data_IF_246544400090
#
_entry.id   IF_246544400090
#
_cell.length_a   1.000
_cell.length_b   1.000
_cell.length_c   1.000
_cell.angle_alpha   90.00
_cell.angle_beta   90.00
_cell.angle_gamma   90.00
#
_symmetry.space_group_name_H-M   'P 1'
#
loop_
_entity.id
_entity.type
_entity.pdbx_description
1 polymer ?
#
# COMPACT_ATOMS: atom_id res chain seq x y z
N UNK A 1 -11.38 -4.71 -38.55
CA UNK A 1 -12.23 -5.91 -37.75
C UNK A 1 -11.07 -5.89 -36.30
N UNK A 2 -9.80 -6.06 -36.30
CA UNK A 2 -8.96 -6.07 -35.38
C UNK A 2 -8.33 -4.92 -34.33
N UNK A 3 -8.92 -3.95 -34.76
CA UNK A 3 -8.79 -2.45 -33.68
C UNK A 3 -9.55 -2.57 -32.53
N UNK A 4 -11.05 -3.71 -32.39
CA UNK A 4 -11.68 -3.90 -31.38
C UNK A 4 -11.49 -4.94 -30.21
N UNK A 5 -10.71 -5.76 -30.79
CA UNK A 5 -10.25 -7.49 -29.70
C UNK A 5 -9.23 -6.75 -28.70
N UNK A 6 -8.50 -5.64 -28.42
CA UNK A 6 -7.06 -5.89 -27.75
C UNK A 6 -8.16 -4.67 -26.58
N UNK A 7 -8.81 -3.94 -26.79
CA UNK A 7 -9.05 -3.33 -25.47
C UNK A 7 -10.60 -4.20 -25.05
N UNK A 8 -11.04 -5.21 -25.71
CA UNK A 8 -11.83 -5.93 -25.40
C UNK A 8 -11.41 -7.11 -24.35
N UNK A 9 -10.10 -6.98 -24.46
CA UNK A 9 -9.34 -8.12 -23.37
C UNK A 9 -9.08 -7.74 -21.80
N UNK A 10 -8.77 -6.31 -22.01
CA UNK A 10 -8.89 -5.71 -20.35
C UNK A 10 -10.43 -5.58 -19.83
N UNK A 11 -11.21 -4.95 -20.82
CA UNK A 11 -12.52 -4.47 -20.64
C UNK A 11 -13.42 -6.03 -20.48
N UNK A 12 -13.19 -7.03 -21.15
CA UNK A 12 -13.75 -8.37 -20.11
C UNK A 12 -12.82 -8.92 -18.42
N UNK A 13 -11.40 -8.76 -18.69
CA UNK A 13 -11.35 -8.80 -17.30
C UNK A 13 -11.55 -7.99 -16.55
N UNK A 14 -11.47 -6.91 -16.20
CA UNK A 14 -12.01 -5.94 -15.62
C UNK A 14 -13.89 -6.19 -14.89
N UNK A 15 -14.27 -6.34 -16.02
CA UNK A 15 -15.61 -7.06 -15.95
C UNK A 15 -15.54 -8.15 -15.10
N UNK A 16 -14.72 -9.40 -15.12
CA UNK A 16 -15.03 -10.37 -14.65
C UNK A 16 -14.23 -10.70 -13.41
N UNK A 17 -13.34 -9.78 -12.93
CA UNK A 17 -12.51 -9.82 -11.76
C UNK A 17 -13.72 -9.06 -10.35
N UNK A 18 -14.31 -7.96 -11.16
CA UNK A 18 -15.29 -7.19 -10.44
C UNK A 18 -16.64 -7.90 -10.44
N UNK A 19 -16.94 -8.75 -11.43
CA UNK A 19 -18.44 -9.48 -11.52
C UNK A 19 -18.97 -10.32 -10.16
N UNK A 20 -18.34 -11.06 -9.59
CA UNK A 20 -18.10 -10.86 -8.20
C UNK A 20 -18.51 -9.59 -7.51
N UNK A 21 -20.05 -9.35 -7.79
CA UNK A 21 -20.76 -8.41 -6.70
C UNK A 21 -20.72 -9.80 -5.14
N UNK A 22 -18.96 -9.38 -4.59
CA UNK A 22 -19.31 -9.77 -3.47
C UNK A 22 -20.38 -9.50 -2.72
N UNK A 23 -22.09 -9.91 -2.59
CA UNK A 23 -22.65 -9.66 -1.16
C UNK A 23 -21.60 -10.02 0.16
N UNK A 24 -20.61 -9.27 0.65
CA UNK A 24 -20.73 -8.69 1.82
C UNK A 24 -21.70 -8.62 1.66
N UNK A 25 -22.93 -9.45 2.52
CA UNK A 25 -24.15 -9.11 2.80
C UNK A 25 -23.83 -7.39 3.69
N UNK A 26 -24.64 -6.13 3.08
CA UNK A 26 -24.72 -4.97 3.13
C UNK A 26 -23.78 -4.55 4.29
N UNK A 27 -22.89 -4.12 4.07
CA UNK A 27 -21.54 -3.03 4.57
C UNK A 27 -22.30 -2.08 6.09
N UNK A 28 -23.68 -2.06 5.67
CA UNK A 28 -24.29 -1.47 6.53
C UNK A 28 -24.70 -2.14 7.97
N UNK A 29 -23.66 -2.11 8.83
CA UNK A 29 -23.71 -3.09 10.41
C UNK A 29 -24.39 -4.56 10.29
N UNK A 30 -23.43 -4.97 10.62
CA UNK A 30 -23.90 -6.55 11.41
C UNK A 30 -23.70 -5.56 12.83
N UNK A 31 -25.60 -5.00 12.82
CA UNK A 31 -26.22 -4.62 13.85
C UNK A 31 -26.20 -5.73 15.10
N UNK A 32 -25.55 -5.96 15.84
CA UNK A 32 -26.01 -6.58 17.40
C UNK A 32 -26.96 -6.64 17.31
N UNK A 33 -28.34 -7.40 16.89
CA UNK A 33 -29.36 -7.24 17.43
C UNK A 33 -30.06 -7.12 19.00
N UNK A 34 -31.19 -5.87 19.04
CA UNK A 34 -31.34 -5.43 20.24
C UNK A 34 -31.24 -6.79 21.30
N UNK A 35 -31.66 -7.95 21.14
CA UNK A 35 -31.39 -9.18 21.53
C UNK A 35 -29.49 -9.39 22.05
N UNK A 36 -29.28 -9.67 20.90
CA UNK A 36 -27.47 -10.02 20.83
C UNK A 36 -26.91 -8.36 22.23
N UNK A 37 -27.22 -7.35 21.59
CA UNK A 37 -27.07 -6.15 23.11
C UNK A 37 -27.69 -6.62 24.20
N UNK A 38 -28.88 -7.09 24.82
CA UNK A 38 -29.58 -7.36 26.02
C UNK A 38 -28.52 -8.85 26.03
N UNK A 39 -28.15 -9.36 25.44
CA UNK A 39 -27.19 -10.71 25.55
C UNK A 39 -25.38 -10.19 26.13
N UNK A 40 -25.61 -9.64 25.36
CA UNK A 40 -23.92 -8.81 25.58
C UNK A 40 -23.64 -7.97 27.02
N UNK A 41 -25.42 -7.25 27.18
CA UNK A 41 -24.84 -6.74 28.54
C UNK A 41 -25.34 -7.77 29.90
N UNK A 42 -25.76 -8.32 29.71
CA UNK A 42 -26.26 -9.76 30.82
C UNK A 42 -25.21 -10.15 31.33
N UNK A 43 -24.31 -10.95 30.57
CA UNK A 43 -23.06 -11.32 30.12
C UNK A 43 -22.10 -10.57 30.66
N UNK A 44 -21.86 -9.35 30.15
CA UNK A 44 -20.79 -8.64 31.23
C UNK A 44 -20.88 -8.19 32.57
N UNK A 45 -22.24 -8.26 32.84
CA UNK A 45 -22.31 -8.63 34.61
C UNK A 45 -22.36 -9.74 35.25
N UNK A 46 -22.57 -11.14 34.51
CA UNK A 46 -21.64 -12.07 35.15
C UNK A 46 -20.19 -12.54 35.19
N UNK A 47 -19.93 -12.23 36.33
CA UNK A 47 -18.65 -12.27 36.53
C UNK A 47 -17.96 -13.50 36.29
N UNK A 48 -17.11 -13.64 35.02
CA UNK A 48 -16.48 -14.76 34.27
C UNK A 48 -16.52 -14.40 32.70
N UNK A 49 -16.63 -13.71 32.23
CA UNK A 49 -16.42 -14.45 30.66
C UNK A 49 -15.54 -15.51 30.59
N UNK A 50 -16.80 -15.89 29.29
CA UNK A 50 -16.09 -17.18 28.96
C UNK A 50 -14.87 -16.71 27.97
N UNK A 51 -13.65 -17.20 27.74
CA UNK A 51 -12.57 -16.69 27.02
C UNK A 51 -12.95 -16.69 25.63
N UNK A 52 -14.03 -17.65 25.39
CA UNK A 52 -14.23 -18.22 23.93
C UNK A 52 -15.31 -16.91 23.07
N UNK A 53 -15.54 -16.36 24.54
CA UNK A 53 -16.79 -14.96 24.16
C UNK A 53 -16.05 -13.31 23.89
N UNK A 54 -15.17 -13.27 25.06
CA UNK A 54 -13.94 -11.97 24.64
C UNK A 54 -13.58 -12.29 23.47
N UNK A 55 -12.60 -13.48 23.40
CA UNK A 55 -12.08 -13.50 21.75
C UNK A 55 -13.18 -13.54 20.58
N UNK A 56 -14.26 -13.72 20.32
CA UNK A 56 -14.92 -13.30 19.12
C UNK A 56 -15.25 -11.87 19.45
N UNK A 57 -15.28 -10.91 20.43
CA UNK A 57 -15.26 -9.85 20.18
C UNK A 57 -14.55 -8.24 19.86
N UNK A 58 -13.12 -9.33 20.14
CA UNK A 58 -11.91 -8.78 19.74
C UNK A 58 -12.09 -9.04 18.20
N UNK A 59 -12.06 -9.97 17.83
CA UNK A 59 -11.86 -10.19 16.18
C UNK A 59 -13.06 -9.82 15.77
N UNK A 60 -14.28 -9.83 16.31
CA UNK A 60 -15.28 -8.75 15.55
C UNK A 60 -15.19 -7.56 15.31
N UNK A 61 -14.66 -6.47 16.57
CA UNK A 61 -14.97 -5.31 16.74
C UNK A 61 -13.48 -4.79 16.31
N UNK A 62 -12.80 -5.05 16.80
CA UNK A 62 -10.93 -4.76 16.28
C UNK A 62 -10.04 -5.14 15.34
N UNK A 63 -10.78 -6.60 14.97
CA UNK A 63 -9.40 -6.75 14.14
C UNK A 63 -10.68 -7.35 12.90
N UNK A 64 -12.09 -7.35 12.68
CA UNK A 64 -12.49 -7.62 11.35
C UNK A 64 -12.80 -6.23 10.80
N UNK A 65 -13.72 -5.49 12.13
CA UNK A 65 -14.64 -4.09 11.82
C UNK A 65 -13.58 -3.30 12.29
N UNK A 66 -13.38 -1.83 11.89
CA UNK A 66 -12.44 -0.51 12.51
C UNK A 66 -11.76 -0.19 11.49
N UNK A 67 -11.93 1.34 12.04
CA UNK A 67 -11.00 2.04 10.92
C UNK A 67 -9.36 1.13 10.16
N UNK A 68 -8.63 0.35 10.68
CA UNK A 68 -8.01 -0.55 10.36
C UNK A 68 -8.17 -1.86 10.22
N UNK A 69 -9.35 -2.02 10.38
CA UNK A 69 -9.69 -3.75 10.33
C UNK A 69 -9.73 -4.59 8.90
N UNK A 70 -9.57 -5.72 8.99
CA UNK A 70 -9.35 -6.61 7.64
C UNK A 70 -10.55 -6.12 6.52
N UNK A 71 -11.75 -5.96 6.80
CA UNK A 71 -12.80 -5.34 5.72
C UNK A 71 -12.34 -4.03 5.30
N UNK A 72 -11.72 -3.10 5.76
CA UNK A 72 -10.87 -1.73 5.33
C UNK A 72 -10.14 -1.54 4.60
N UNK A 73 -8.85 -2.65 4.75
CA UNK A 73 -8.04 -3.38 4.15
C UNK A 73 -7.89 -3.73 3.25
N UNK A 74 -9.12 -4.83 2.97
CA UNK A 74 -9.77 -5.64 1.91
C UNK A 74 -10.10 -4.76 0.66
N UNK A 75 -11.13 -3.96 1.04
CA UNK A 75 -11.64 -2.99 -0.01
C UNK A 75 -10.80 -1.51 -0.14
N UNK A 76 -9.40 -1.28 0.41
CA UNK A 76 -8.41 -0.68 -0.26
C UNK A 76 -8.05 -1.74 -1.19
N UNK A 77 -7.55 -2.72 -0.97
CA UNK A 77 -6.96 -3.58 -1.57
C UNK A 77 -7.41 -4.21 -3.43
N UNK A 78 -8.98 -4.15 -2.83
CA UNK A 78 -9.42 -4.03 -4.41
C UNK A 78 -9.78 -2.31 -4.84
N UNK A 79 -9.62 -1.47 -4.38
CA UNK A 79 -9.31 -0.16 -4.62
C UNK A 79 -8.06 0.01 -5.63
N UNK A 80 -7.39 -0.25 -4.94
CA UNK A 80 -6.04 -0.05 -5.46
C UNK A 80 -5.65 -0.87 -7.02
N UNK A 81 -6.10 -2.58 -6.84
CA UNK A 81 -6.11 -2.83 -8.00
C UNK A 81 -7.00 -2.87 -9.17
N UNK A 82 -8.23 -1.97 -9.06
CA UNK A 82 -9.06 -1.02 -9.80
C UNK A 82 -8.39 0.19 -10.32
N UNK A 83 -7.79 0.51 -9.41
CA UNK A 83 -6.83 1.84 -10.07
C UNK A 83 -5.63 1.97 -10.70
N UNK A 84 -4.89 0.61 -10.51
CA UNK A 84 -4.00 0.27 -11.35
C UNK A 84 -4.26 -0.70 -12.61
N UNK A 85 -5.48 -1.27 -12.85
CA UNK A 85 -5.53 -1.94 -14.13
C UNK A 85 -6.67 -0.31 -15.00
N UNK A 86 -6.76 0.51 -14.57
CA UNK A 86 -7.16 1.49 -15.15
C UNK A 86 -5.86 2.13 -15.53
N UNK A 87 -5.11 2.71 -15.10
CA UNK A 87 -3.96 2.75 -15.37
C UNK A 87 -2.99 2.13 -16.44
N UNK A 88 -3.42 0.73 -16.40
CA UNK A 88 -3.03 0.27 -17.60
C UNK A 88 -4.12 0.15 -19.20
N UNK A 89 -5.27 0.63 -18.43
CA UNK A 89 -6.29 0.67 -19.91
C UNK A 89 -6.09 2.14 -20.42
N UNK A 90 -5.79 2.82 -19.51
CA UNK A 90 -5.60 4.65 -20.08
C UNK A 90 -4.33 4.58 -20.92
N UNK A 91 -3.04 4.09 -20.39
CA UNK A 91 -1.93 3.81 -21.22
C UNK A 91 -1.84 3.21 -22.52
N UNK A 92 -2.86 2.15 -22.54
CA UNK A 92 -2.44 1.38 -23.85
C UNK A 92 -3.61 2.33 -24.95
N UNK A 93 -4.71 2.69 -24.27
CA UNK A 93 -5.56 3.39 -25.42
C UNK A 93 -5.06 5.19 -26.06
N UNK A 94 -4.14 5.50 -24.89
CA UNK A 94 -3.34 6.88 -25.65
C UNK A 94 -2.14 6.73 -26.28
N UNK A 95 -1.34 5.31 -26.57
CA UNK A 95 -0.27 5.27 -27.39
C UNK A 95 -0.67 5.62 -28.79
N UNK A 96 -0.02 6.60 -29.47
CA UNK A 96 -0.21 7.25 -30.75
C UNK A 96 1.75 7.68 -30.71
N UNK A 97 2.18 7.04 -32.39
CA UNK A 97 3.31 7.10 -33.02
C UNK A 97 2.55 7.70 -34.16
N UNK A 98 3.31 9.18 -34.18
CA UNK A 98 2.90 10.08 -35.78
C UNK A 98 4.16 10.29 -36.81
N UNK A 99 5.35 10.34 -35.99
CA UNK A 99 6.89 10.41 -36.39
C UNK A 99 7.78 9.35 -35.92
N UNK A 100 8.74 8.60 -36.40
CA UNK A 100 9.56 7.64 -36.43
C UNK A 100 10.87 8.55 -35.42
N UNK A 101 11.01 9.72 -35.18
CA UNK A 101 11.66 10.81 -34.53
C UNK A 101 10.87 10.01 -33.05
N UNK A 102 9.72 9.60 -32.52
CA UNK A 102 8.92 9.49 -31.47
C UNK A 102 9.49 8.55 -30.72
N UNK A 103 10.02 7.52 -31.45
CA UNK A 103 10.03 5.85 -31.15
C UNK A 103 10.79 6.08 -29.72
N UNK A 104 12.36 6.80 -30.04
CA UNK A 104 12.71 6.99 -29.11
C UNK A 104 12.12 7.31 -27.44
N UNK A 105 12.24 8.76 -27.54
CA UNK A 105 11.31 9.51 -26.59
C UNK A 105 10.12 8.44 -25.99
N UNK A 106 9.19 8.02 -26.83
CA UNK A 106 8.52 7.36 -26.56
C UNK A 106 8.87 5.75 -25.87
N UNK A 107 9.86 5.04 -26.50
CA UNK A 107 10.25 3.76 -25.64
C UNK A 107 10.66 4.55 -24.13
N UNK A 108 11.12 5.31 -24.00
CA UNK A 108 12.16 5.96 -22.44
C UNK A 108 10.09 6.15 -21.59
N UNK A 109 9.13 6.90 -22.18
CA UNK A 109 7.82 7.06 -21.35
C UNK A 109 7.78 5.79 -21.08
N UNK A 110 7.38 5.17 -22.34
CA UNK A 110 7.00 3.28 -22.09
C UNK A 110 7.54 2.76 -20.68
N UNK A 111 9.00 2.93 -20.44
CA UNK A 111 9.44 2.40 -19.55
C UNK A 111 9.84 2.55 -18.36
N UNK A 112 9.04 4.11 -18.65
CA UNK A 112 8.62 4.97 -16.96
C UNK A 112 7.57 4.27 -16.75
N UNK A 113 6.42 3.81 -17.29
CA UNK A 113 5.19 3.40 -16.87
C UNK A 113 5.31 2.34 -16.61
N UNK A 114 5.78 1.07 -17.52
CA UNK A 114 6.35 -0.13 -16.37
C UNK A 114 7.31 -0.16 -15.18
N UNK A 115 8.13 0.96 -15.09
CA UNK A 115 8.88 0.45 -13.79
C UNK A 115 7.41 1.12 -12.51
N UNK A 116 6.77 2.06 -12.88
CA UNK A 116 5.89 2.71 -11.71
C UNK A 116 4.62 1.76 -12.04
N UNK A 117 4.16 0.61 -12.74
CA UNK A 117 3.20 -0.51 -12.76
C UNK A 117 3.99 -1.39 -11.81
N UNK A 118 4.91 -2.14 -11.87
CA UNK A 118 5.57 -2.81 -11.22
C UNK A 118 5.64 -2.83 -9.68
N UNK A 119 6.23 -1.18 -9.53
CA UNK A 119 5.86 -0.88 -8.04
C UNK A 119 4.88 -1.08 -7.16
N UNK A 120 3.71 -0.64 -8.16
CA UNK A 120 2.63 -0.55 -7.76
C UNK A 120 1.90 -2.18 -7.25
N UNK A 121 1.85 -2.82 -8.50
CA UNK A 121 1.41 -4.39 -8.41
C UNK A 121 2.47 -4.68 -7.15
N UNK A 122 3.80 -4.46 -6.77
CA UNK A 122 4.24 -5.06 -5.41
C UNK A 122 3.25 -4.23 -4.48
N UNK A 123 2.92 -3.01 -4.15
CA UNK A 123 2.46 -2.52 -3.00
C UNK A 123 0.80 -3.67 -2.87
N UNK A 124 0.34 -3.48 -4.00
CA UNK A 124 -0.94 -4.11 -4.13
C UNK A 124 -0.79 -5.48 -3.66
N UNK A 125 0.52 -5.99 -3.76
CA UNK A 125 0.51 -7.90 -3.31
C UNK A 125 0.52 -7.62 -1.85
N UNK A 126 1.58 -6.43 -1.16
CA UNK A 126 2.04 -6.29 0.41
C UNK A 126 0.39 -5.97 1.09
N UNK A 127 -0.11 -5.43 0.36
CA UNK A 127 -1.46 -4.77 1.25
C UNK A 127 -2.36 -5.91 0.79
N UNK A 128 -2.69 -7.05 -0.13
CA UNK A 128 -3.70 -8.10 -0.25
C UNK A 128 -3.01 -9.36 0.44
N UNK A 129 -1.48 -9.35 0.80
CA UNK A 129 -1.37 -10.40 1.70
C UNK A 129 -1.59 -9.96 3.13
N UNK A 130 -1.41 -8.79 3.96
CA UNK A 130 -1.94 -7.78 4.97
C UNK A 130 -3.26 -8.80 5.10
N UNK A 131 -4.44 -8.77 4.75
CA UNK A 131 -5.59 -9.12 4.57
C UNK A 131 -5.26 -10.49 4.84
N UNK A 132 -4.64 -11.43 4.03
CA UNK A 132 -4.60 -13.29 4.70
C UNK A 132 -4.37 -13.30 5.34
N UNK A 133 -2.91 -12.54 6.13
CA UNK A 133 -2.49 -13.11 6.85
C UNK A 133 -2.97 -12.58 8.08
N UNK A 134 -4.16 -11.58 8.31
CA UNK A 134 -4.58 -11.15 9.64
C UNK A 134 -5.57 -12.08 9.72
N UNK A 135 -6.38 -12.32 8.32
CA UNK A 135 -8.00 -12.70 8.71
C UNK A 135 -7.26 -14.45 8.60
N UNK A 136 -6.51 -15.26 8.82
CA UNK A 136 -5.52 -16.44 9.38
C UNK A 136 -5.13 -15.89 10.73
N UNK A 137 -4.58 -15.06 11.58
CA UNK A 137 -4.37 -15.05 12.84
C UNK A 137 -6.25 -14.43 13.20
N UNK A 138 -6.94 -13.95 13.18
CA UNK A 138 -8.32 -14.08 13.63
C UNK A 138 -8.67 -15.16 13.60
N UNK A 139 -9.13 -15.68 12.58
CA UNK A 139 -9.44 -17.12 12.75
C UNK A 139 -9.01 -18.20 13.32
N UNK A 140 -7.35 -18.27 13.55
CA UNK A 140 -6.48 -18.68 14.96
C UNK A 140 -7.16 -18.23 16.36
N UNK A 141 -7.51 -16.93 16.77
CA UNK A 141 -8.05 -17.04 17.81
C UNK A 141 -8.95 -17.16 17.83
N UNK A 142 -9.98 -17.48 17.15
CA UNK A 142 -11.37 -17.81 17.56
C UNK A 142 -11.54 -19.17 17.93
N UNK A 143 -10.57 -19.95 16.92
CA UNK A 143 -10.24 -21.76 17.28
C UNK A 143 -9.55 -21.94 18.84
N UNK A 144 -8.85 -20.95 18.97
CA UNK A 144 -7.94 -21.42 20.54
C UNK A 144 -9.21 -21.18 21.55
N UNK A 145 -10.27 -20.71 21.17
CA UNK A 145 -11.07 -20.14 22.47
C UNK A 145 -11.54 -21.36 23.22
N UNK A 146 -11.49 -21.07 24.27
CA UNK A 146 -11.79 -22.36 25.28
C UNK A 146 -13.79 -22.71 25.16
N UNK A 147 -14.03 -23.82 24.51
CA UNK A 147 -15.21 -23.85 24.67
C UNK A 147 -16.12 -23.61 26.11
N UNK A 148 -17.42 -22.86 25.85
CA UNK A 148 -18.30 -22.25 26.98
C UNK A 148 -18.47 -23.95 27.69
N UNK A 149 -19.14 -23.80 29.26
CA UNK A 149 -19.74 -23.95 30.07
C UNK A 149 -21.20 -24.51 29.68
N UNK A 150 -22.13 -25.60 28.92
CA UNK A 150 -22.99 -25.81 28.36
C UNK A 150 -24.00 -26.02 30.04
N UNK A 151 -23.35 -26.43 31.08
CA UNK A 151 -23.84 -27.21 32.13
C UNK A 151 -24.34 -25.31 33.34
N UNK A 152 -23.38 -24.29 32.91
CA UNK A 152 -22.93 -23.08 33.94
C UNK A 152 -24.02 -22.01 33.14
N UNK A 153 -24.25 -22.15 31.70
CA UNK A 153 -25.04 -21.30 31.21
C UNK A 153 -26.22 -21.92 30.33
N UNK A 154 -26.70 -23.09 31.72
CA UNK A 154 -28.10 -23.85 30.99
C UNK A 154 -29.23 -22.90 30.92
N UNK A 155 -29.59 -21.90 31.41
CA UNK A 155 -30.39 -21.03 31.22
C UNK A 155 -30.66 -20.05 30.12
N UNK A 156 -29.29 -19.55 29.65
CA UNK A 156 -29.18 -18.66 28.15
C UNK A 156 -29.13 -19.64 27.09
N UNK A 157 -29.34 -20.47 26.68
CA UNK A 157 -29.40 -21.41 25.58
C UNK A 157 -30.09 -20.90 24.44
N UNK A 158 -31.02 -19.88 24.33
CA UNK A 158 -31.48 -18.91 23.23
C UNK A 158 -30.12 -17.88 22.65
N UNK A 159 -29.60 -17.63 23.99
CA UNK A 159 -28.41 -16.86 23.32
C UNK A 159 -27.02 -17.18 23.20
N UNK A 160 -26.92 -18.51 23.73
CA UNK A 160 -25.53 -19.42 23.12
C UNK A 160 -26.03 -19.87 21.71
N UNK A 161 -27.01 -19.84 21.03
CA UNK A 161 -26.94 -20.19 19.91
C UNK A 161 -27.45 -19.21 19.14
N UNK A 162 -27.41 -17.89 19.06
CA UNK A 162 -27.37 -16.43 18.64
C UNK A 162 -25.70 -16.53 18.30
N UNK A 163 -24.80 -16.26 19.39
CA UNK A 163 -23.45 -16.17 19.74
C UNK A 163 -22.95 -17.21 18.74
N UNK A 164 -23.58 -18.66 18.42
CA UNK A 164 -22.94 -19.81 17.79
C UNK A 164 -23.08 -19.38 16.31
N UNK A 165 -24.09 -18.66 16.65
CA UNK A 165 -24.55 -18.45 14.61
C UNK A 165 -23.46 -17.42 14.39
N UNK A 166 -23.66 -16.19 15.01
CA UNK A 166 -22.77 -14.61 14.81
C UNK A 166 -21.37 -15.28 14.56
N UNK A 167 -20.35 -16.41 15.47
CA UNK A 167 -19.48 -17.22 15.22
C UNK A 167 -19.16 -17.51 14.08
N UNK A 168 -20.16 -18.36 13.85
CA UNK A 168 -19.99 -19.21 12.24
C UNK A 168 -20.42 -18.07 10.89
N UNK A 169 -20.63 -17.06 10.99
CA UNK A 169 -21.06 -16.06 10.25
C UNK A 169 -19.54 -14.95 9.95
N UNK A 170 -18.78 -14.83 11.11
CA UNK A 170 -17.30 -14.07 11.27
C UNK A 170 -16.75 -15.53 10.77
N UNK A 171 -16.82 -16.89 11.07
CA UNK A 171 -15.76 -17.68 10.51
C UNK A 171 -15.60 -17.79 8.62
N UNK A 172 -17.48 -17.56 8.53
CA UNK A 172 -17.44 -17.42 7.04
C UNK A 172 -16.85 -16.10 6.09
N UNK A 173 -16.85 -15.30 7.10
CA UNK A 173 -16.63 -13.81 6.10
C UNK A 173 -14.97 -13.76 6.00
N UNK A 174 -14.25 -14.29 7.57
CA UNK A 174 -13.26 -13.92 7.06
C UNK A 174 -11.86 -15.25 6.27
N UNK A 175 -12.78 -16.36 5.79
CA UNK A 175 -12.58 -17.21 4.84
C UNK A 175 -12.57 -16.94 3.68
N UNK A 176 -13.82 -15.89 3.38
CA UNK A 176 -14.26 -15.56 2.07
C UNK A 176 -13.09 -14.85 2.12
N UNK A 177 -12.91 -13.84 2.53
CA UNK A 177 -11.92 -12.83 2.22
C UNK A 177 -10.45 -13.51 2.09
N UNK A 178 -9.97 -14.54 2.90
CA UNK A 178 -8.63 -15.04 2.37
C UNK A 178 -8.64 -15.60 0.95
N UNK A 179 -10.06 -15.74 0.35
CA UNK A 179 -9.83 -16.21 -0.58
C UNK A 179 -10.43 -15.84 -1.80
N UNK A 180 -10.70 -14.56 -1.62
CA UNK A 180 -11.19 -13.64 -2.66
C UNK A 180 -10.00 -13.31 -2.76
N UNK A 181 -9.32 -12.75 -1.72
CA UNK A 181 -7.81 -11.81 -1.76
C UNK A 181 -6.69 -12.68 -2.23
N UNK A 182 -6.62 -13.90 -2.24
CA UNK A 182 -6.06 -15.10 -2.72
C UNK A 182 -6.01 -15.33 -4.51
N UNK A 183 -7.57 -15.13 -4.87
CA UNK A 183 -7.83 -15.02 -6.23
C UNK A 183 -7.53 -13.45 -6.79
N UNK A 184 -7.54 -12.33 -6.46
CA UNK A 184 -7.35 -11.19 -6.56
C UNK A 184 -5.36 -11.26 -6.64
N UNK A 185 -4.94 -11.68 -6.12
CA UNK A 185 -3.40 -11.79 -6.27
C UNK A 185 -2.83 -12.68 -7.41
N UNK A 186 -3.39 -13.38 -7.37
CA UNK A 186 -3.46 -14.82 -8.85
C UNK A 186 -3.98 -13.80 -9.99
N UNK A 187 -5.13 -13.05 -9.98
CA UNK A 187 -5.45 -12.40 -11.33
C UNK A 187 -4.27 -11.37 -11.81
N UNK A 188 -3.37 -10.71 -10.69
CA UNK A 188 -3.21 -8.93 -10.45
C UNK A 188 -1.81 -9.97 -11.54
N UNK A 189 -0.82 -10.83 -11.27
CA UNK A 189 0.16 -11.54 -12.14
C UNK A 189 -0.36 -11.97 -13.48
N UNK A 190 -1.62 -12.77 -13.55
CA UNK A 190 -2.16 -12.74 -15.11
C UNK A 190 -2.19 -11.53 -16.02
N UNK A 191 -3.05 -10.77 -15.19
CA UNK A 191 -3.62 -9.24 -15.60
C UNK A 191 -1.60 -8.14 -15.82
N UNK A 192 -0.94 -8.66 -15.24
CA UNK A 192 0.33 -7.98 -15.52
C UNK A 192 1.14 -8.56 -16.90
N UNK A 193 1.16 -9.74 -17.14
CA UNK A 193 1.75 -10.36 -18.77
C UNK A 193 0.13 -10.10 -19.47
N UNK A 194 -0.59 -10.01 -19.30
CA UNK A 194 -1.67 -9.73 -20.28
C UNK A 194 -1.65 -7.97 -20.90
N UNK A 195 -1.21 -7.14 -19.86
CA UNK A 195 -1.12 -5.67 -20.08
C UNK A 195 -0.05 -5.52 -20.87
N UNK A 196 1.07 -6.09 -20.33
CA UNK A 196 2.36 -6.20 -21.25
C UNK A 196 2.48 -6.67 -22.81
N UNK A 197 2.16 -7.48 -22.92
CA UNK A 197 1.68 -7.79 -24.59
C UNK A 197 0.31 -7.07 -25.29
N UNK A 198 -0.44 -6.52 -24.03
CA UNK A 198 -1.88 -5.48 -25.23
C UNK A 198 -0.44 -4.28 -25.22
N UNK A 199 0.52 -3.86 -24.68
CA UNK A 199 1.25 -2.64 -24.79
C UNK A 199 1.85 -2.70 -26.17
N UNK A 200 2.82 -3.74 -26.57
CA UNK A 200 3.59 -4.44 -27.35
C UNK A 200 2.71 -4.40 -28.87
N UNK A 201 1.95 -5.19 -28.58
CA UNK A 201 0.68 -5.12 -29.70
C UNK A 201 0.61 -3.80 -29.98
N UNK A 202 -0.13 -3.09 -29.66
CA UNK A 202 -0.18 -1.73 -29.36
C UNK A 202 0.66 -0.88 -29.97
N UNK A 203 2.36 -0.68 -29.76
CA UNK A 203 3.21 0.21 -30.43
C UNK A 203 3.60 -0.84 -31.83
N UNK A 204 3.87 -2.17 -31.62
CA UNK A 204 3.78 -2.82 -33.05
C UNK A 204 2.57 -2.13 -34.06
N UNK A 205 1.80 -2.11 -33.67
CA UNK A 205 0.57 -1.59 -34.76
C UNK A 205 1.04 -0.22 -34.99
N UNK A 206 1.25 0.56 -33.70
CA UNK A 206 1.74 1.75 -34.22
C UNK A 206 2.91 2.13 -35.36
N UNK A 207 4.15 1.57 -34.59
CA UNK A 207 5.05 1.39 -35.69
C UNK A 207 5.08 0.96 -37.46
N UNK A 208 4.19 -0.05 -37.61
CA UNK A 208 3.35 -0.46 -39.08
C UNK A 208 2.84 1.10 -39.52
N UNK A 209 2.04 2.04 -39.16
CA UNK A 209 1.45 2.99 -39.60
C UNK A 209 2.35 4.18 -39.87
N UNK A 210 3.63 4.26 -39.45
CA UNK A 210 4.80 4.93 -39.64
C UNK A 210 4.92 4.64 -41.26
N UNK A 211 4.60 3.40 -41.70
CA UNK A 211 5.48 3.22 -43.06
C UNK A 211 6.40 3.43 -42.99
N UNK A 212 7.45 2.84 -42.18
CA UNK A 212 9.13 3.12 -42.46
C UNK A 212 9.31 2.36 -43.53
N UNK A 213 10.80 2.92 -43.83
CA UNK A 213 11.51 1.31 -44.96
C UNK A 213 11.81 0.11 -44.64
N UNK A 214 11.66 -0.02 -43.11
CA UNK A 214 12.05 -1.53 -42.57
C UNK A 214 11.78 -1.54 -40.94
N UNK A 215 10.38 -1.98 -40.99
CA UNK A 215 10.21 -1.71 -39.43
C UNK A 215 10.28 -2.92 -38.98
N UNK A 216 10.73 -3.80 -39.50
CA UNK A 216 10.89 -4.98 -38.63
C UNK A 216 12.58 -4.63 -37.80
N UNK A 217 13.68 -4.03 -38.59
CA UNK A 217 15.06 -2.98 -37.93
C UNK A 217 14.40 -2.70 -36.58
N UNK A 218 13.14 -1.40 -37.16
CA UNK A 218 12.91 -0.58 -36.12
C UNK A 218 12.01 -0.92 -35.10
N UNK A 219 11.69 -2.29 -35.09
CA UNK A 219 10.82 -3.24 -33.82
C UNK A 219 11.82 -3.51 -33.13
N UNK A 220 13.40 -4.45 -34.01
CA UNK A 220 14.37 -4.84 -33.13
C UNK A 220 15.13 -3.84 -31.83
N UNK A 221 15.13 -2.50 -32.77
CA UNK A 221 16.28 -1.64 -32.12
C UNK A 221 15.04 -1.64 -30.58
N UNK A 222 13.66 -1.27 -30.99
CA UNK A 222 12.59 -0.44 -30.01
C UNK A 222 12.46 -1.94 -29.01
N UNK A 223 12.86 -3.16 -29.31
CA UNK A 223 12.70 -4.52 -28.48
C UNK A 223 13.92 -4.23 -27.70
N UNK A 224 15.46 -3.83 -28.49
CA UNK A 224 16.74 -3.74 -27.96
C UNK A 224 16.67 -2.49 -26.65
N UNK A 225 16.22 -1.71 -26.80
CA UNK A 225 16.12 -0.37 -26.17
C UNK A 225 15.12 -0.82 -24.65
N UNK A 226 14.05 -1.35 -25.05
CA UNK A 226 13.43 -2.28 -23.80
C UNK A 226 14.28 -2.82 -23.03
N UNK A 227 14.51 -4.00 -23.67
CA UNK A 227 15.41 -5.43 -22.64
C UNK A 227 16.35 -4.63 -22.33
N UNK A 228 17.67 -3.87 -22.63
CA UNK A 228 18.84 -3.17 -22.17
C UNK A 228 18.41 -2.36 -20.83
N UNK A 229 17.01 -1.77 -20.57
CA UNK A 229 16.50 -1.16 -19.92
C UNK A 229 16.13 -2.30 -18.43
N UNK A 230 15.46 -3.47 -18.91
CA UNK A 230 14.76 -4.02 -18.10
C UNK A 230 15.66 -4.39 -16.61
N UNK A 231 17.05 -4.26 -16.98
CA UNK A 231 18.18 -4.85 -15.59
C UNK A 231 18.78 -3.57 -15.05
N UNK A 232 18.27 -2.24 -15.72
CA UNK A 232 18.27 -1.06 -15.16
C UNK A 232 17.44 -0.30 -14.09
N UNK A 233 16.07 -1.07 -14.46
CA UNK A 233 15.02 -0.73 -13.91
C UNK A 233 14.94 -0.55 -12.89
N UNK A 234 14.33 -1.71 -12.14
CA UNK A 234 14.58 -2.03 -10.82
C UNK A 234 15.32 -1.23 -10.15
N UNK A 235 16.40 -0.75 -10.00
CA UNK A 235 17.64 0.53 -9.39
C UNK A 235 16.61 1.84 -9.74
N UNK A 236 16.58 1.94 -11.09
CA UNK A 236 16.39 3.49 -11.05
C UNK A 236 14.63 3.78 -10.56
N UNK A 237 14.14 2.59 -10.43
CA UNK A 237 12.66 2.86 -10.08
C UNK A 237 12.89 2.95 -8.67
N UNK A 238 13.38 2.28 -7.93
CA UNK A 238 13.62 1.60 -6.27
C UNK A 238 14.39 3.07 -5.75
N UNK A 239 15.09 3.92 -6.86
CA UNK A 239 16.14 5.30 -6.20
C UNK A 239 14.93 6.68 -6.18
N UNK A 240 13.73 6.31 -7.34
CA UNK A 240 12.78 7.25 -7.80
C UNK A 240 11.48 7.49 -6.61
N UNK A 241 11.31 6.32 -6.17
CA UNK A 241 10.03 5.84 -4.89
C UNK A 241 10.93 6.82 -4.00
N UNK A 242 12.30 6.19 -3.52
CA UNK A 242 13.04 6.86 -2.27
C UNK A 242 13.14 8.14 -2.19
N UNK A 243 13.01 8.95 -3.70
CA UNK A 243 12.94 10.42 -3.34
C UNK A 243 11.99 10.36 -3.21
N UNK A 244 10.87 10.36 -3.92
CA UNK A 244 9.65 10.67 -3.24
C UNK A 244 9.38 10.45 -2.18
N UNK A 245 9.79 9.35 -1.43
CA UNK A 245 9.31 9.52 0.21
C UNK A 245 10.19 10.09 1.00
N UNK A 246 11.20 10.47 0.47
CA UNK A 246 11.89 11.78 1.25
C UNK A 246 11.58 12.85 1.16
N UNK A 247 10.77 13.47 0.09
CA UNK A 247 10.37 14.14 -0.32
C UNK A 247 8.97 14.43 0.77
N UNK A 248 7.64 13.49 1.03
CA UNK A 248 6.88 12.95 1.71
C UNK A 248 7.53 13.06 3.22
N UNK A 249 8.40 12.82 3.42
CA UNK A 249 9.17 12.63 4.85
C UNK A 249 9.74 14.15 5.66
N UNK A 250 10.24 14.89 4.56
CA UNK A 250 10.89 16.65 4.29
C UNK A 250 9.80 17.34 4.69
N UNK A 251 8.38 17.13 3.96
CA UNK A 251 7.10 17.77 4.03
C UNK A 251 6.16 17.69 5.34
N UNK A 252 6.37 16.61 6.06
CA UNK A 252 6.22 15.91 6.98
C UNK A 252 7.06 16.67 8.24
N UNK A 253 8.03 17.04 8.27
CA UNK A 253 9.13 16.94 9.15
C UNK A 253 9.67 15.76 9.61
N UNK A 254 9.46 14.73 9.20
CA UNK A 254 10.27 13.16 9.60
C UNK A 254 11.63 12.98 9.26
N UNK A 255 12.40 14.18 10.41
CA UNK A 255 13.39 14.29 10.03
C UNK A 255 14.63 12.56 10.18
N UNK A 256 14.41 12.19 11.60
CA UNK A 256 15.13 10.57 11.41
C UNK A 256 14.97 9.49 10.72
N UNK A 257 13.85 9.62 10.07
CA UNK A 257 13.28 8.83 8.71
C UNK A 257 14.05 9.08 7.49
N UNK A 258 13.72 10.49 7.09
CA UNK A 258 14.48 11.00 6.24
C UNK A 258 15.63 10.76 6.07
N UNK A 259 16.67 10.82 6.94
CA UNK A 259 17.98 10.68 6.86
C UNK A 259 18.15 9.46 6.60
N UNK A 260 17.62 8.19 7.24
CA UNK A 260 17.87 6.95 7.45
C UNK A 260 17.64 6.63 5.84
N UNK A 261 16.87 7.00 4.58
CA UNK A 261 16.58 6.75 4.07
C UNK A 261 17.74 7.59 3.05
N UNK A 262 17.93 8.76 3.63
CA UNK A 262 19.01 9.22 2.39
C UNK A 262 20.47 8.75 2.31
N UNK A 263 20.94 7.69 3.65
CA UNK A 263 22.06 7.22 3.41
C UNK A 263 21.78 5.65 2.82
N UNK A 264 20.77 5.43 2.83
CA UNK A 264 20.54 4.42 1.53
C UNK A 264 20.28 4.74 -0.28
N UNK A 265 19.68 5.93 0.14
CA UNK A 265 19.63 6.34 -1.67
C UNK A 265 21.38 6.85 -1.77
N UNK A 266 22.38 7.42 -0.95
CA UNK A 266 23.96 7.48 -1.26
C UNK A 266 23.89 5.89 -1.76
N UNK A 267 24.09 5.22 -1.07
CA UNK A 267 24.40 3.61 -1.09
C UNK A 267 23.71 3.07 -2.68
N UNK A 268 22.48 3.34 -3.26
CA UNK A 268 22.12 2.60 -3.97
C UNK A 268 22.72 3.55 -5.52
N UNK A 269 22.44 4.63 -5.14
CA UNK A 269 22.79 5.84 -6.37
C UNK A 269 24.69 5.23 -6.83
N UNK A 270 25.30 4.97 -5.82
CA UNK A 270 26.36 5.03 -5.74
C UNK A 270 26.84 3.14 -6.71
N UNK A 271 26.28 2.60 -6.25
CA UNK A 271 25.93 1.22 -6.37
C UNK A 271 25.60 1.08 -8.10
N UNK A 272 24.48 1.58 -8.53
CA UNK A 272 23.33 2.10 -9.70
C UNK A 272 24.06 2.49 -10.73
N UNK A 273 25.14 3.52 -10.86
CA UNK A 273 25.78 4.08 -11.06
C UNK A 273 27.02 3.46 -11.79
N UNK A 274 27.45 2.97 -10.81
CA UNK A 274 28.78 1.60 -11.47
C UNK A 274 28.00 0.52 -11.82
N UNK A 275 26.81 -0.39 -11.83
CA UNK A 275 26.17 -1.01 -12.92
C UNK A 275 26.21 -0.77 -14.20
N UNK A 276 25.46 0.58 -13.94
CA UNK A 276 25.50 1.39 -15.86
C UNK A 276 26.50 1.72 -16.32
N UNK A 277 27.62 2.23 -15.51
CA UNK A 277 29.08 2.53 -16.28
C UNK A 277 29.75 1.24 -17.06
N UNK A 278 30.11 -0.20 -16.25
CA UNK A 278 29.91 -1.72 -15.92
C UNK A 278 29.52 -1.93 -17.14
N UNK A 279 28.18 -1.65 -17.66
CA UNK A 279 27.40 -2.31 -18.95
C UNK A 279 27.61 -2.13 -20.21
N UNK A 280 28.18 -3.18 -21.12
CA UNK A 280 28.67 -2.58 -22.52
C UNK A 280 27.30 -2.23 -23.09
N UNK A 281 26.46 -2.62 -22.98
CA UNK A 281 25.42 -1.74 -23.62
C UNK A 281 25.73 -0.42 -24.30
N UNK A 282 25.54 -0.18 -25.09
CA UNK A 282 25.99 1.21 -26.01
C UNK A 282 25.56 2.70 -24.68
N UNK A 283 26.17 3.05 -24.10
CA UNK A 283 26.04 4.02 -23.46
C UNK A 283 24.96 5.67 -24.27
N UNK A 284 24.59 5.40 -25.71
CA UNK A 284 23.97 5.99 -26.31
C UNK A 284 22.18 6.22 -25.99
N UNK A 285 21.80 4.30 -25.27
CA UNK A 285 20.85 4.11 -25.39
C UNK A 285 20.33 3.85 -24.10
N UNK A 286 21.52 4.43 -22.74
CA UNK A 286 20.94 4.33 -21.42
C UNK A 286 21.31 5.79 -21.05
N UNK A 287 21.79 6.35 -21.86
CA UNK A 287 21.73 8.59 -21.22
C UNK A 287 21.34 8.82 -20.59
N UNK A 288 19.75 8.71 -21.18
CA UNK A 288 18.28 9.23 -20.57
C UNK A 288 18.36 8.87 -19.45
N UNK A 289 18.06 7.66 -18.87
CA UNK A 289 17.98 6.74 -17.72
C UNK A 289 19.47 7.03 -16.67
N UNK A 290 20.46 7.24 -17.24
CA UNK A 290 21.99 7.95 -16.62
C UNK A 290 21.55 9.19 -15.78
N UNK A 291 21.06 10.05 -16.96
CA UNK A 291 21.16 11.13 -16.90
C UNK A 291 19.88 11.29 -15.61
N UNK A 292 18.07 10.58 -15.70
CA UNK A 292 17.08 11.01 -14.97
C UNK A 292 17.64 10.66 -13.13
N UNK A 293 18.27 9.27 -13.19
CA UNK A 293 18.94 8.59 -12.10
C UNK A 293 19.73 9.57 -11.32
N UNK A 294 20.88 10.42 -12.08
CA UNK A 294 21.64 11.54 -11.67
C UNK A 294 20.88 12.95 -11.06
N UNK A 295 20.15 13.00 -11.83
CA UNK A 295 18.34 14.03 -11.42
C UNK A 295 18.30 13.56 -10.33
N UNK A 296 17.69 12.31 -10.49
CA UNK A 296 16.85 12.36 -9.12
C UNK A 296 18.03 11.52 -7.61
N UNK A 297 19.31 11.26 -7.94
CA UNK A 297 20.27 11.53 -6.69
C UNK A 297 20.58 12.91 -5.87
N UNK A 298 20.77 13.59 -7.68
CA UNK A 298 20.89 15.09 -7.09
C UNK A 298 19.93 15.40 -6.28
N UNK A 299 18.89 15.50 -6.78
CA UNK A 299 17.15 16.46 -6.03
C UNK A 299 17.17 16.02 -4.83
N UNK A 300 17.35 14.58 -4.56
CA UNK A 300 17.28 13.89 -3.27
C UNK A 300 18.47 14.58 -2.11
N UNK A 301 19.38 14.89 -3.24
CA UNK A 301 20.70 15.28 -1.79
C UNK A 301 20.19 16.74 -1.94
N UNK A 302 19.80 17.22 -2.86
CA UNK A 302 19.71 18.95 -2.96
C UNK A 302 18.80 19.11 -1.71
N UNK A 303 17.59 18.23 -1.73
CA UNK A 303 16.18 18.63 -1.32
C UNK A 303 16.45 18.11 0.48
N UNK A 304 17.11 16.61 0.78
CA UNK A 304 17.88 16.55 1.90
C UNK A 304 18.53 17.67 3.04
N UNK A 305 19.53 18.21 1.84
CA UNK A 305 20.54 19.03 2.46
C UNK A 305 19.85 20.65 2.66
N UNK A 306 19.01 20.53 2.04
CA UNK A 306 18.09 21.98 2.25
C UNK A 306 17.19 22.27 3.42
N UNK A 307 16.83 21.16 3.92
CA UNK A 307 15.66 20.52 4.66
C UNK A 307 16.63 20.16 6.15
N UNK A 308 18.12 19.56 5.91
CA UNK A 308 18.75 19.53 6.90
C UNK A 308 19.69 20.86 6.93
N UNK A 309 19.49 22.17 6.57
CA UNK A 309 19.66 23.29 7.03
C UNK A 309 19.19 24.51 7.19
N UNK A 310 17.36 24.39 7.08
CA UNK A 310 16.43 24.57 7.27
C UNK A 310 16.46 24.67 8.91
N UNK A 311 16.92 23.81 9.87
CA UNK A 311 16.61 24.11 10.93
C UNK A 311 18.47 23.62 11.77
N UNK A 312 18.45 24.52 12.79
CA UNK A 312 19.90 24.62 13.21
C UNK A 312 19.86 23.40 14.13
N UNK A 313 18.68 22.95 15.02
CA UNK A 313 19.09 22.12 15.97
C UNK A 313 18.29 20.65 15.25
N UNK A 314 18.16 19.36 15.70
CA UNK A 314 17.51 18.52 15.52
C UNK A 314 16.18 18.58 16.31
N UNK A 315 15.91 18.72 17.34
CA UNK A 315 15.06 19.06 18.39
C UNK A 315 13.74 19.90 17.67
N UNK A 316 14.29 21.22 16.76
CA UNK A 316 13.31 21.72 16.09
C UNK A 316 12.56 21.03 15.23
N UNK A 317 12.90 19.85 14.35
CA UNK A 317 11.90 19.34 13.51
C UNK A 317 11.29 18.14 13.93
N UNK A 318 11.35 17.95 15.47
CA UNK A 318 10.75 17.30 16.50
C UNK A 318 9.46 17.94 16.86
N UNK A 319 9.81 19.00 16.99
CA UNK A 319 9.03 20.49 17.50
C UNK A 319 7.80 20.71 16.23
N UNK A 320 8.10 20.95 15.15
CA UNK A 320 7.36 20.99 13.77
C UNK A 320 6.74 20.09 13.50
N UNK A 321 7.22 18.73 13.64
CA UNK A 321 6.20 17.28 13.53
C UNK A 321 5.43 17.01 14.76
N UNK A 322 5.62 17.18 15.90
CA UNK A 322 4.49 17.23 16.82
C UNK A 322 3.23 18.93 16.71
N UNK A 323 3.59 19.66 16.41
CA UNK A 323 2.65 20.59 15.44
C UNK A 323 1.56 19.80 14.17
N UNK A 324 2.10 19.50 13.44
CA UNK A 324 2.17 18.37 11.74
C UNK A 324 1.08 17.55 12.36
N UNK A 325 1.47 17.39 13.32
CA UNK A 325 0.20 15.60 13.92
C UNK A 325 -0.34 16.18 14.60
N UNK A 326 -0.46 17.07 15.48
CA UNK A 326 -1.60 17.67 16.48
C UNK A 326 -3.05 18.26 15.37
N UNK A 327 -2.22 18.61 13.98
CA UNK A 327 -2.86 19.42 12.99
C UNK A 327 -3.89 18.31 12.06
N UNK A 328 -2.87 17.17 11.85
CA UNK A 328 -3.82 16.33 11.34
C UNK A 328 -4.08 14.84 11.78
N UNK A 329 -4.11 15.09 13.12
CA UNK A 329 -4.91 13.57 13.63
C UNK A 329 -6.07 14.09 14.11
N UNK A 330 -6.70 12.70 13.96
CA UNK A 330 -8.20 12.84 14.92
C UNK A 330 -8.25 11.63 15.60
N UNK A 331 -7.98 12.30 17.29
CA UNK A 331 -7.72 11.28 18.22
C UNK A 331 -9.38 11.83 19.21
N UNK A 332 -10.08 10.45 19.22
CA UNK A 332 -11.06 10.75 20.07
C UNK A 332 -10.76 10.28 21.66
N UNK A 333 -10.48 11.30 22.47
CA UNK A 333 -10.42 10.75 24.07
C UNK A 333 -11.39 10.15 24.76
N UNK A 334 -12.24 10.71 24.76
CA UNK A 334 -13.53 10.12 25.23
C UNK A 334 -14.40 9.04 25.13
N UNK A 335 -13.38 8.20 24.25
CA UNK A 335 -13.45 6.61 23.96
C UNK A 335 -12.55 6.04 24.57
N UNK A 336 -13.00 4.70 25.60
CA UNK A 336 -11.99 3.96 26.29
C UNK A 336 -11.21 3.40 25.08
N UNK A 337 -11.48 2.99 23.88
CA UNK A 337 -10.63 1.79 23.20
C UNK A 337 -9.45 3.29 22.83
N UNK A 338 -9.05 3.99 23.00
CA UNK A 338 -8.13 5.35 22.17
C UNK A 338 -7.21 5.92 23.78
N UNK A 339 -7.45 4.80 24.72
CA UNK A 339 -6.72 5.28 25.94
C UNK A 339 -5.40 5.50 25.88
N UNK A 340 -4.54 4.32 25.18
CA UNK A 340 -3.40 4.00 24.83
C UNK A 340 -2.81 5.38 24.18
N UNK A 341 -2.94 5.39 23.00
CA UNK A 341 -2.84 6.47 22.07
C UNK A 341 -3.44 7.94 22.75
N UNK A 342 -4.08 7.76 23.45
CA UNK A 342 -4.62 9.17 23.70
C UNK A 342 -3.77 10.07 25.32
N UNK A 343 -3.30 8.69 26.04
CA UNK A 343 -1.82 8.45 26.52
C UNK A 343 -0.54 8.88 26.39
N UNK A 344 -0.36 7.88 25.28
CA UNK A 344 0.92 8.34 24.28
C UNK A 344 1.03 9.98 24.03
N UNK A 345 0.00 10.17 23.44
CA UNK A 345 0.04 11.57 22.92
C UNK A 345 0.10 13.13 23.89
N UNK A 346 -0.68 12.54 25.16
CA UNK A 346 -0.49 13.23 26.00
C UNK A 346 0.82 13.78 26.92
N UNK A 347 1.37 12.70 26.98
CA UNK A 347 2.72 12.08 27.63
C UNK A 347 3.83 13.30 26.47
N UNK A 348 3.55 12.83 24.88
CA UNK A 348 4.56 13.60 23.95
C UNK A 348 4.35 15.33 24.15
N UNK A 349 3.37 15.39 24.73
CA UNK A 349 2.89 17.29 24.61
C UNK A 349 3.33 17.36 25.80
N UNK A 350 3.23 16.87 26.81
CA UNK A 350 3.61 17.24 27.96
C UNK A 350 5.70 17.89 28.10
N UNK A 351 5.94 17.14 27.11
CA UNK A 351 7.52 17.28 27.15
C UNK A 351 7.56 18.86 26.77
N UNK A 352 8.38 19.30 27.86
CA UNK A 352 8.83 20.95 27.73
C UNK A 352 9.35 21.27 26.37
N UNK A 353 9.45 22.05 25.50
CA UNK A 353 10.05 22.70 24.29
C UNK A 353 11.65 22.64 24.93
N UNK A 354 11.68 23.00 26.11
CA UNK A 354 13.45 23.36 26.51
C UNK A 354 13.50 22.47 27.03
N UNK A 355 12.76 21.12 27.51
CA UNK A 355 13.39 19.47 27.95
C UNK A 355 14.35 19.39 26.00
N UNK A 356 13.23 19.55 25.16
CA UNK A 356 13.19 18.85 23.83
C UNK A 356 15.21 19.00 23.22
N UNK A 357 15.57 20.17 24.02
CA UNK A 357 16.46 20.38 23.74
C UNK A 357 17.95 19.95 24.08
N UNK A 358 18.00 19.03 25.28
CA UNK A 358 18.66 18.44 25.63
C UNK A 358 18.75 16.67 25.91
N UNK A 359 17.94 16.24 24.77
CA UNK A 359 17.54 15.19 24.33
C UNK A 359 18.51 14.50 23.46
N UNK A 360 19.22 13.40 23.83
CA UNK A 360 19.97 12.68 22.66
C UNK A 360 19.15 12.38 21.31
N UNK A 361 20.15 12.27 20.18
CA UNK A 361 19.30 11.73 18.69
C UNK A 361 18.66 10.48 19.23
N UNK A 362 18.94 9.60 19.85
CA UNK A 362 18.13 8.21 20.17
C UNK A 362 16.68 8.82 20.86
N UNK A 363 16.67 9.31 21.71
CA UNK A 363 15.19 10.08 22.08
C UNK A 363 14.75 10.96 21.43
N UNK A 364 15.34 12.01 20.34
CA UNK A 364 14.96 12.47 19.57
C UNK A 364 13.85 11.37 18.21
N UNK A 365 14.74 10.24 17.94
CA UNK A 365 14.57 9.85 16.96
C UNK A 365 13.15 8.51 17.62
N UNK A 366 13.32 8.20 18.90
CA UNK A 366 11.97 7.41 19.31
C UNK A 366 10.51 8.53 19.42
N UNK A 367 10.81 9.45 19.76
CA UNK A 367 9.59 10.03 19.66
C UNK A 367 9.22 10.42 18.50
N UNK A 368 9.58 10.76 17.48
CA UNK A 368 9.26 10.82 15.98
C UNK A 368 8.69 9.54 15.74
N UNK A 369 9.21 8.38 16.25
CA UNK A 369 8.57 7.07 15.70
C UNK A 369 7.41 6.85 16.58
N UNK A 370 7.03 7.62 17.46
CA UNK A 370 5.94 7.16 18.31
C UNK A 370 5.06 8.45 17.62
N UNK A 371 4.97 9.33 17.62
CA UNK A 371 4.32 10.43 16.73
C UNK A 371 3.77 10.17 15.05
N UNK A 372 4.98 9.00 14.25
CA UNK A 372 4.14 8.63 12.99
C UNK A 372 3.39 7.75 13.07
N UNK A 373 3.67 6.58 14.04
CA UNK A 373 2.86 5.86 14.72
C UNK A 373 1.33 6.37 14.81
N UNK A 374 1.50 7.19 15.62
CA UNK A 374 0.12 7.73 15.97
C UNK A 374 -1.00 8.60 14.91
N UNK A 375 -0.17 9.67 13.80
CA UNK A 375 -0.03 9.82 13.02
C UNK A 375 -0.70 9.09 11.59
N UNK A 376 -0.12 8.12 11.40
CA UNK A 376 -0.93 7.27 10.40
C UNK A 376 -2.22 6.19 10.99
N UNK A 377 -2.10 6.15 12.21
CA UNK A 377 -3.26 5.25 12.44
C UNK A 377 -4.66 5.98 12.52
N UNK A 378 -3.96 7.21 12.90
CA UNK A 378 -5.02 8.45 12.97
C UNK A 378 -5.40 9.66 12.45
N UNK A 379 -5.11 9.51 11.17
CA UNK A 379 -4.80 10.68 10.39
C UNK A 379 -6.34 11.71 9.49
N UNK A 380 -6.04 12.98 9.45
CA UNK A 380 -7.66 12.76 9.17
C UNK A 380 -8.04 12.51 7.86
#
# INVERSE_FOLDING_TARGET
MKKLILLFFILISTNAIFRKKSSYADETKITTDEKEKIALEIFSETNNLSDSYGRFIVVRDHNLYGMNGISKKFTTCQADLKRWIKSWEDFVKNIQLNHSKEIYPFSTTLQDFFSIQSLQAEKIKINCNYVIENANKSLEIMKNSVPYSKVILSEYNYYLGEIEKSTKRIYTVLEKYILDTKYYLKKLEELNIKSHKSVFSKITIEIYKLKPEDPIIILNDFYSLINASRDLNPSVAKINMTEKKIQEYIEKYKYFKALKLYDHILLDCAKTHREILNNIINTKYLSYKFDKMRESCSNTYNAFMHFKKKFKNKHDYIINFIEYTKNNTKIDCSNNVNIIPCNEFSVIKSIKIDELKNFSEQKLSFIESKLDTILEEYKL
#
